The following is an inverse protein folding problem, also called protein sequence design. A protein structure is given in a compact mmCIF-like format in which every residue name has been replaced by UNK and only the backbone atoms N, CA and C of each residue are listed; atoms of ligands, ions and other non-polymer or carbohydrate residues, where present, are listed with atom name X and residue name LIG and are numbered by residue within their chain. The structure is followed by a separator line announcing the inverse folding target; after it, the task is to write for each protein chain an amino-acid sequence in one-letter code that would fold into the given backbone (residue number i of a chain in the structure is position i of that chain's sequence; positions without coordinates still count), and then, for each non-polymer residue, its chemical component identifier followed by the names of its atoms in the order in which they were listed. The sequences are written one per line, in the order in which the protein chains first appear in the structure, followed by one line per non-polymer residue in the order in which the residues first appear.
data_IF_138670731950
#
_entry.id   IF_138670731950
#
_cell.length_a   1.000
_cell.length_b   1.000
_cell.length_c   1.000
_cell.angle_alpha   90.00
_cell.angle_beta   90.00
_cell.angle_gamma   90.00
#
_symmetry.space_group_name_H-M   'P 1'
#
loop_
_entity.id
_entity.type
_entity.pdbx_description
1 polymer ?
#
# COMPACT_ATOMS: atom_id res chain seq x y z
N UNK A 1 11.86 -10.93 13.92
CA UNK A 1 11.30 -10.52 12.38
C UNK A 1 10.27 -9.08 12.91
N UNK A 2 9.68 -8.12 13.09
CA UNK A 2 9.06 -7.34 13.33
C UNK A 2 8.25 -7.06 12.04
N UNK A 3 6.60 -8.08 12.59
CA UNK A 3 5.74 -8.50 11.46
C UNK A 3 5.11 -6.95 10.75
N UNK A 4 5.25 -7.01 9.25
CA UNK A 4 4.38 -6.03 8.81
C UNK A 4 2.85 -6.13 9.23
N UNK A 5 2.05 -5.10 9.72
CA UNK A 5 1.12 -5.38 10.23
C UNK A 5 -0.31 -5.19 9.05
N UNK A 6 -0.18 -6.28 8.48
CA UNK A 6 -0.95 -6.47 7.45
C UNK A 6 -2.77 -6.40 7.70
N UNK A 7 -2.97 -6.43 8.63
CA UNK A 7 -4.75 -6.17 8.95
C UNK A 7 -4.87 -4.81 9.14
N UNK A 8 -3.90 -3.72 9.42
CA UNK A 8 -3.95 -2.01 9.67
C UNK A 8 -3.54 -1.73 8.06
N UNK A 9 -2.62 -2.03 7.72
CA UNK A 9 -3.12 -2.00 5.99
C UNK A 9 -4.23 -2.09 5.32
N UNK A 10 -4.92 -3.19 5.43
CA UNK A 10 -5.58 -3.52 4.64
C UNK A 10 -6.62 -2.96 5.24
N UNK A 11 -7.22 -2.19 6.53
CA UNK A 11 -7.92 -0.59 7.13
C UNK A 11 -7.75 0.37 6.30
N UNK A 12 -6.67 0.83 6.40
CA UNK A 12 -6.16 1.83 5.36
C UNK A 12 -6.60 1.62 4.11
N UNK A 13 -6.09 0.70 3.10
CA UNK A 13 -6.54 0.25 1.88
C UNK A 13 -8.32 0.48 1.79
N UNK A 14 -8.72 0.03 2.62
CA UNK A 14 -10.18 -0.51 2.26
C UNK A 14 -10.99 0.85 2.33
N UNK A 15 -10.31 1.94 3.49
CA UNK A 15 -10.70 3.21 3.71
C UNK A 15 -10.03 3.71 2.13
N UNK A 16 -9.36 3.84 1.46
CA UNK A 16 -8.93 5.00 0.67
C UNK A 16 -9.71 4.74 -0.71
N UNK A 17 -10.27 5.82 -0.48
CA UNK A 17 -11.22 6.31 -2.21
C UNK A 17 -10.47 7.03 -3.00
N UNK A 18 -10.56 6.93 -4.30
CA UNK A 18 -9.84 7.52 -5.26
C UNK A 18 -8.24 7.02 -5.62
N UNK A 19 -8.14 5.70 -4.65
CA UNK A 19 -6.56 5.04 -5.04
C UNK A 19 -5.71 5.81 -4.32
N UNK A 20 -4.49 4.86 -4.32
CA UNK A 20 -3.38 4.96 -3.29
C UNK A 20 -2.11 4.54 -3.70
N UNK A 21 -0.90 5.36 -3.40
CA UNK A 21 0.40 4.61 -3.27
C UNK A 21 1.09 3.88 -2.26
N UNK A 22 2.01 2.93 -2.69
CA UNK A 22 2.66 2.25 -1.71
C UNK A 22 3.41 3.20 -0.16
N UNK A 23 3.89 4.46 -0.96
CA UNK A 23 4.41 5.74 -0.29
C UNK A 23 3.49 5.89 0.61
N UNK A 24 2.27 6.26 0.29
CA UNK A 24 1.15 6.93 1.24
C UNK A 24 0.60 5.75 2.10
N UNK A 25 0.38 4.48 1.84
CA UNK A 25 0.56 3.39 3.21
C UNK A 25 1.21 3.11 3.81
N UNK A 26 2.81 3.35 3.44
CA UNK A 26 3.64 3.68 4.30
C UNK A 26 3.68 4.53 5.41
N UNK A 27 3.60 5.44 4.27
CA UNK A 27 3.22 6.76 5.66
C UNK A 27 2.03 6.67 6.73
N UNK A 28 1.07 5.99 6.57
CA UNK A 28 -0.20 5.72 7.23
C UNK A 28 0.10 4.84 8.06
N UNK A 29 0.97 3.28 7.86
CA UNK A 29 1.43 2.62 8.80
C UNK A 29 2.63 3.28 9.69
N UNK A 30 3.39 4.35 9.35
CA UNK A 30 4.51 4.81 10.31
C UNK A 30 4.19 5.62 11.53
N UNK A 31 3.35 6.44 11.07
CA UNK A 31 2.49 7.22 11.96
C UNK A 31 1.98 6.87 13.25
N UNK A 32 1.87 5.76 13.49
CA UNK A 32 2.13 4.90 14.91
C UNK A 32 3.65 4.44 15.65
N UNK A 33 4.29 3.94 14.60
CA UNK A 33 5.65 3.35 14.97
C UNK A 33 7.04 4.14 14.34
N UNK A 34 7.23 5.35 15.79
CA UNK A 34 8.35 6.33 15.44
C UNK A 34 9.81 5.99 15.54
N UNK A 35 10.06 4.63 15.01
CA UNK A 35 10.95 4.22 14.60
C UNK A 35 10.75 3.42 13.52
N UNK A 36 10.30 3.03 13.07
CA UNK A 36 10.37 2.04 11.61
C UNK A 36 11.57 2.52 10.40
N UNK A 37 12.11 1.93 10.00
CA UNK A 37 12.98 2.14 8.95
C UNK A 37 12.20 1.97 7.81
N UNK A 38 12.09 3.21 7.49
CA UNK A 38 10.93 4.09 6.28
C UNK A 38 11.53 3.01 4.89
N UNK A 39 12.75 2.98 4.65
CA UNK A 39 12.81 1.93 3.51
C UNK A 39 12.51 0.25 3.80
N UNK A 40 12.44 -0.35 4.67
CA UNK A 40 11.89 -1.59 4.95
C UNK A 40 10.36 -1.50 4.64
N UNK A 41 9.70 -0.81 5.46
CA UNK A 41 8.16 -1.15 4.96
C UNK A 41 8.01 -0.53 4.25
N UNK A 42 8.52 0.52 3.37
CA UNK A 42 8.25 0.55 1.78
C UNK A 42 8.63 -0.76 0.65
N UNK A 43 8.96 -1.12 0.94
CA UNK A 43 9.17 -2.73 0.31
C UNK A 43 8.44 -3.53 0.87
N UNK A 44 8.02 -3.67 1.84
CA UNK A 44 6.93 -4.45 2.15
C UNK A 44 5.50 -4.00 1.98
N UNK A 45 5.14 -2.71 2.34
CA UNK A 45 3.96 -2.04 1.25
C UNK A 45 3.93 -2.67 0.11
N UNK A 46 4.88 -2.65 -0.77
CA UNK A 46 4.82 -2.80 -2.24
C UNK A 46 4.72 -3.65 -2.71
N UNK A 47 5.40 -5.38 -2.04
CA UNK A 47 5.37 -6.30 -1.88
C UNK A 47 3.70 -6.96 -1.71
N UNK A 48 2.94 -6.22 -0.48
CA UNK A 48 1.75 -6.17 0.00
C UNK A 48 0.50 -5.92 -0.74
N UNK A 49 0.81 -4.47 -1.45
CA UNK A 49 0.13 -4.53 -3.00
C UNK A 49 -0.10 -5.06 -3.64
N UNK A 50 1.08 -5.74 -4.55
CA UNK A 50 1.30 -6.62 -5.04
C UNK A 50 0.39 -7.79 -5.06
N UNK A 51 0.73 -8.52 -3.71
CA UNK A 51 -0.09 -9.75 -3.45
C UNK A 51 -1.37 -9.89 -3.73
N UNK A 52 -2.05 -8.22 -3.24
CA UNK A 52 -3.17 -7.75 -3.08
C UNK A 52 -3.70 -7.66 -4.39
N UNK A 53 -2.78 -7.21 -5.34
CA UNK A 53 -3.31 -7.35 -6.91
C UNK A 53 -3.00 -8.51 -7.32
N UNK A 54 -2.70 -9.20 -7.31
CA UNK A 54 -2.22 -10.97 -7.61
C UNK A 54 -3.82 -11.61 -7.33
N UNK A 55 -4.28 -11.19 -5.95
CA UNK A 55 -5.31 -11.72 -5.50
C UNK A 55 -6.63 -10.87 -5.87
N UNK A 56 -6.60 -9.99 -7.17
CA UNK A 56 -8.03 -9.02 -7.29
C UNK A 56 -8.27 -8.46 -6.45
N UNK A 57 -7.57 -7.94 -5.37
CA UNK A 57 -8.30 -7.15 -4.08
C UNK A 57 -8.05 -5.65 -4.69
N UNK A 58 -6.77 -5.46 -5.18
CA UNK A 58 -6.07 -4.31 -5.83
C UNK A 58 -6.21 -4.26 -7.25
N UNK A 59 -6.28 -3.11 -7.51
CA UNK A 59 -5.71 -3.02 -9.42
C UNK A 59 -4.91 -1.78 -9.74
N UNK A 60 -3.74 -2.15 -10.01
CA UNK A 60 -2.94 -1.32 -10.20
C UNK A 60 -3.04 -0.54 -11.91
N UNK A 61 -3.51 0.94 -11.33
CA UNK A 61 -3.34 2.21 -11.97
C UNK A 61 -2.60 2.42 -12.98
N UNK A 62 -2.19 1.95 -14.40
CA UNK A 62 -0.97 2.19 -15.31
C UNK A 62 -1.13 3.17 -16.34
N UNK A 63 -2.20 4.19 -16.03
CA UNK A 63 -2.46 5.49 -16.55
C UNK A 63 -2.36 6.92 -15.94
N UNK A 64 -1.02 6.43 -15.01
CA UNK A 64 -0.45 7.59 -14.60
C UNK A 64 0.83 8.32 -15.80
N UNK A 65 1.12 9.40 -16.24
CA UNK A 65 1.02 10.39 -17.07
C UNK A 65 3.39 9.99 -17.21
N UNK A 66 3.83 9.25 -15.48
CA UNK A 66 4.58 8.95 -15.06
C UNK A 66 4.64 7.87 -14.34
N UNK A 67 5.83 6.48 -14.87
CA UNK A 67 6.15 5.63 -14.55
C UNK A 67 6.68 5.38 -13.38
N UNK A 68 6.86 6.66 -12.37
CA UNK A 68 6.79 6.64 -10.95
C UNK A 68 5.69 6.39 -10.07
N UNK A 69 4.71 6.85 -10.66
CA UNK A 69 3.57 7.07 -10.09
C UNK A 69 2.93 5.62 -10.48
N UNK A 70 2.94 4.60 -9.42
CA UNK A 70 2.31 3.10 -9.18
C UNK A 70 1.28 3.27 -8.20
N UNK A 71 0.00 3.78 -8.57
CA UNK A 71 -0.76 3.45 -8.05
C UNK A 71 -2.11 2.46 -8.33
N UNK A 72 -2.59 2.01 -7.05
CA UNK A 72 -3.42 1.28 -6.61
C UNK A 72 -4.67 1.55 -6.01
N UNK A 73 -5.79 0.95 -6.61
CA UNK A 73 -7.15 1.07 -6.61
C UNK A 73 -7.91 0.34 -5.84
N UNK A 74 -8.11 0.68 -4.13
CA UNK A 74 -9.23 -1.16 -3.86
C UNK A 74 -10.63 -1.33 -5.01
N UNK A 75 -10.50 -2.59 -5.22
CA UNK A 75 -11.41 -3.04 -6.01
C UNK A 75 -12.64 -3.12 -5.24
N UNK A 76 -13.95 -2.24 -4.32
CA UNK A 76 -14.33 -2.94 -3.56
C UNK A 76 -15.48 -3.79 -4.96
N UNK A 77 -15.99 -5.18 -4.17
CA UNK A 77 -17.13 -6.22 -5.19
C UNK A 77 -17.93 -5.78 -4.50
#
# INVERSE_FOLDING_TARGET
MKTFDTQKAMKIISHSDGGFSYDTLARALISKDKNEDSTELLKECRKFCLHLEEKGILRRCHNCLHPQDEYYVFVTH
#
